data_IF_442129038543
#
_entry.id   IF_442129038543
#
_cell.length_a   1.000
_cell.length_b   1.000
_cell.length_c   1.000
_cell.angle_alpha   90.00
_cell.angle_beta   90.00
_cell.angle_gamma   90.00
#
_symmetry.space_group_name_H-M   'P 1'
#
loop_
_entity.id
_entity.type
_entity.pdbx_description
1 polymer ?
#
# COMPACT_ATOMS: atom_id res chain seq x y z
N UNK A 1 28.97 52.94 -2.40
CA UNK A 1 30.70 52.48 -2.75
C UNK A 1 31.41 52.23 -1.58
N UNK A 2 31.58 50.42 -1.28
CA UNK A 2 32.09 49.49 -2.64
C UNK A 2 31.75 48.65 -2.25
N UNK A 3 31.33 47.29 -2.52
CA UNK A 3 31.38 46.06 -4.08
C UNK A 3 32.72 45.53 -2.95
N UNK A 4 32.28 43.88 -3.15
CA UNK A 4 33.03 42.89 -3.17
C UNK A 4 34.09 42.23 -2.49
N UNK A 5 34.41 40.95 -2.75
CA UNK A 5 33.32 39.66 -3.06
C UNK A 5 33.39 38.39 -1.91
N UNK A 6 32.76 37.29 -2.60
CA UNK A 6 32.85 35.66 -2.43
C UNK A 6 34.28 35.66 -2.75
N UNK A 7 34.54 34.19 -2.89
CA UNK A 7 34.95 33.11 -3.19
C UNK A 7 34.60 31.48 -3.24
N UNK A 8 33.70 31.36 -4.47
CA UNK A 8 33.92 29.75 -4.34
C UNK A 8 35.20 28.89 -4.72
N UNK A 9 35.25 27.77 -4.20
CA UNK A 9 35.83 26.78 -4.31
C UNK A 9 35.07 25.50 -4.82
N UNK A 10 35.64 25.19 -6.34
CA UNK A 10 35.48 24.23 -7.18
C UNK A 10 36.40 23.03 -6.68
N UNK A 11 36.60 22.06 -6.36
CA UNK A 11 37.15 20.48 -7.02
C UNK A 11 36.48 19.43 -7.34
N UNK A 12 36.94 18.84 -8.38
CA UNK A 12 36.26 17.35 -8.43
C UNK A 12 37.70 16.48 -8.96
N UNK A 13 37.37 15.07 -8.26
CA UNK A 13 38.05 14.15 -8.12
C UNK A 13 37.41 12.93 -8.92
N UNK A 14 37.87 12.05 -9.95
CA UNK A 14 37.41 10.94 -9.62
C UNK A 14 38.43 9.79 -9.29
N UNK A 15 38.38 8.49 -8.87
CA UNK A 15 39.19 7.73 -9.00
C UNK A 15 38.90 6.31 -9.06
N UNK A 16 39.34 5.74 -9.87
CA UNK A 16 38.64 4.13 -10.24
C UNK A 16 40.14 3.25 -9.65
N UNK A 17 39.80 2.15 -9.35
CA UNK A 17 40.61 1.09 -9.38
C UNK A 17 39.87 -0.22 -9.40
N UNK A 18 39.87 -1.20 -9.95
CA UNK A 18 40.72 -2.43 -10.56
C UNK A 18 40.58 -3.44 -10.02
N UNK A 19 40.10 -4.79 -10.48
CA UNK A 19 40.13 -6.08 -10.37
C UNK A 19 41.13 -6.92 -9.88
N UNK A 20 41.31 -8.02 -9.71
CA UNK A 20 41.71 -9.11 -10.34
C UNK A 20 40.99 -10.55 -10.50
N UNK A 21 40.98 -11.09 -11.73
CA UNK A 21 40.56 -12.59 -12.16
C UNK A 21 41.27 -13.38 -11.99
N UNK A 22 41.16 -14.69 -11.55
CA UNK A 22 41.76 -15.83 -11.85
C UNK A 22 41.00 -17.23 -12.03
N UNK A 23 40.68 -17.29 -13.33
CA UNK A 23 39.60 -18.91 -13.25
C UNK A 23 40.35 -20.32 -13.35
N UNK A 24 39.39 -21.14 -13.34
CA UNK A 24 39.91 -22.72 -13.60
C UNK A 24 38.42 -23.34 -13.67
N UNK A 25 38.17 -24.02 -14.55
CA UNK A 25 37.77 -24.71 -15.54
C UNK A 25 36.81 -25.81 -15.30
N UNK A 26 36.13 -26.18 -15.23
CA UNK A 26 34.80 -27.35 -15.78
C UNK A 26 34.86 -28.87 -14.74
N UNK A 27 33.88 -29.51 -14.05
CA UNK A 27 33.23 -30.46 -14.68
C UNK A 27 31.72 -30.73 -14.04
N UNK A 28 31.04 -30.99 -14.46
CA UNK A 28 29.32 -31.21 -14.21
C UNK A 28 29.21 -31.85 -13.43
N UNK A 29 28.11 -31.86 -12.40
CA UNK A 29 27.28 -33.11 -12.08
C UNK A 29 25.67 -32.45 -11.94
N UNK A 30 25.01 -32.85 -12.39
CA UNK A 30 23.91 -32.79 -12.80
C UNK A 30 23.29 -32.92 -11.42
N UNK A 31 22.52 -31.95 -10.56
CA UNK A 31 21.53 -32.20 -9.47
C UNK A 31 20.16 -31.40 -9.89
N UNK A 32 19.72 -32.33 -10.21
CA UNK A 32 18.17 -31.68 -10.21
C UNK A 32 17.78 -31.26 -8.71
N UNK A 33 17.69 -29.88 -8.91
CA UNK A 33 16.95 -29.11 -7.81
C UNK A 33 15.32 -29.74 -8.41
N UNK A 34 14.84 -30.87 -8.01
CA UNK A 34 13.07 -31.11 -7.87
C UNK A 34 12.51 -29.64 -7.32
N UNK A 35 11.82 -28.82 -7.64
CA UNK A 35 11.36 -27.70 -7.52
C UNK A 35 10.26 -28.51 -6.77
N UNK A 36 9.97 -27.98 -5.28
CA UNK A 36 9.19 -28.37 -4.41
C UNK A 36 8.15 -27.37 -4.30
N UNK A 37 6.84 -27.70 -5.12
CA UNK A 37 5.75 -26.85 -4.91
C UNK A 37 5.55 -26.38 -3.40
N UNK A 38 6.01 -25.40 -2.93
CA UNK A 38 5.86 -25.05 -1.41
C UNK A 38 4.95 -24.37 -1.30
N UNK A 39 3.77 -25.48 -1.13
CA UNK A 39 2.37 -25.73 -0.47
C UNK A 39 2.06 -26.23 1.32
N UNK A 40 1.76 -25.81 1.57
CA UNK A 40 0.99 -26.25 3.08
C UNK A 40 -0.28 -27.35 2.31
N UNK A 41 -0.76 -28.66 2.92
CA UNK A 41 -1.57 -29.16 2.99
C UNK A 41 -2.35 -29.19 4.23
N UNK A 42 -3.75 -28.71 4.01
CA UNK A 42 -4.49 -28.78 5.15
C UNK A 42 -5.67 -29.30 5.11
N UNK A 43 -6.09 -30.34 5.43
CA UNK A 43 -7.24 -31.58 5.09
C UNK A 43 -6.88 -32.09 3.52
N UNK A 44 -7.90 -31.36 2.71
CA UNK A 44 -7.95 -31.93 1.14
C UNK A 44 -7.37 -30.80 0.32
N UNK A 45 -6.77 -29.48 0.85
CA UNK A 45 -7.05 -28.18 0.48
C UNK A 45 -5.20 -27.95 0.59
N UNK A 46 -4.54 -27.46 -0.61
CA UNK A 46 -3.25 -27.14 -0.73
C UNK A 46 -3.53 -25.54 -0.65
N UNK A 47 -2.94 -24.97 0.82
CA UNK A 47 -2.51 -23.76 0.94
C UNK A 47 -1.26 -23.24 0.10
N UNK A 48 -0.94 -22.20 -0.38
CA UNK A 48 0.27 -21.78 -0.80
C UNK A 48 0.91 -21.61 0.36
N UNK A 49 2.25 -21.86 0.38
CA UNK A 49 2.96 -21.16 1.36
C UNK A 49 3.33 -19.68 1.72
N UNK A 50 2.77 -19.55 2.92
CA UNK A 50 2.76 -18.02 3.29
C UNK A 50 4.22 -17.47 4.37
N UNK A 51 5.15 -17.46 3.17
CA UNK A 51 6.83 -17.20 3.96
C UNK A 51 6.19 -15.88 4.64
N UNK A 52 6.07 -15.75 5.62
CA UNK A 52 5.83 -14.97 6.58
C UNK A 52 7.54 -14.18 7.09
N UNK A 53 8.35 -13.63 6.09
CA UNK A 53 9.28 -13.08 6.56
C UNK A 53 9.09 -11.88 6.35
N UNK A 54 10.54 -10.86 7.60
CA UNK A 54 9.82 -9.71 7.65
C UNK A 54 10.30 -8.87 6.64
N UNK A 55 11.36 -9.34 5.85
CA UNK A 55 12.18 -9.13 4.25
C UNK A 55 11.00 -8.76 3.61
N UNK A 56 9.69 -9.06 3.39
CA UNK A 56 8.55 -8.74 2.27
C UNK A 56 8.07 -7.37 3.16
N UNK A 57 8.42 -6.31 3.61
CA UNK A 57 8.18 -4.96 4.12
C UNK A 57 7.65 -3.75 2.78
N UNK A 58 8.65 -4.23 2.03
CA UNK A 58 7.98 -3.19 0.43
C UNK A 58 7.50 -4.14 -0.35
N UNK A 59 7.00 -3.09 -1.11
CA UNK A 59 6.30 -3.96 -2.13
C UNK A 59 7.25 -3.37 -3.31
N UNK A 60 7.43 -4.73 -4.19
CA UNK A 60 8.74 -4.39 -5.14
C UNK A 60 8.27 -3.67 -6.39
N UNK A 61 9.31 -3.49 -6.59
CA UNK A 61 8.83 -2.05 -7.69
C UNK A 61 8.53 -2.42 -9.25
N UNK A 62 8.51 -3.38 -9.06
CA UNK A 62 7.47 -4.25 -10.59
C UNK A 62 5.61 -4.91 -10.24
N UNK A 63 5.94 -4.62 -8.69
CA UNK A 63 4.19 -5.00 -9.09
C UNK A 63 3.69 -3.19 -8.36
N UNK A 64 4.61 -2.28 -8.43
CA UNK A 64 3.89 -0.63 -8.64
C UNK A 64 3.07 -0.78 -9.80
N UNK A 65 3.99 -1.27 -10.86
CA UNK A 65 3.11 -1.30 -12.24
C UNK A 65 3.42 -2.41 -13.28
N UNK A 66 2.35 -3.17 -14.02
CA UNK A 66 0.77 -2.47 -13.59
C UNK A 66 0.53 -3.02 -12.46
N UNK A 67 -0.19 -2.00 -11.91
CA UNK A 67 -0.98 -2.30 -10.65
C UNK A 67 -2.28 -3.96 -10.79
N UNK A 68 -2.96 -4.55 -9.79
CA UNK A 68 -3.49 -5.73 -10.76
C UNK A 68 -5.33 -4.92 -10.77
N UNK A 69 -5.30 -3.42 -10.25
CA UNK A 69 -6.52 -2.58 -10.65
C UNK A 69 -6.72 -2.18 -12.20
N UNK A 70 -4.88 -1.87 -12.45
CA UNK A 70 -4.56 -1.70 -13.95
C UNK A 70 -4.82 -2.99 -15.35
N UNK A 71 -4.44 -4.38 -14.46
CA UNK A 71 -4.73 -5.30 -15.43
C UNK A 71 -6.37 -5.60 -15.12
N UNK A 72 -6.98 -5.09 -14.59
CA UNK A 72 -8.61 -5.50 -14.30
C UNK A 72 -9.19 -4.38 -15.04
N UNK A 73 -8.65 -3.25 -16.06
CA UNK A 73 -8.95 -2.15 -16.55
C UNK A 73 -9.27 -0.78 -16.25
N UNK A 74 -8.49 -0.69 -14.93
CA UNK A 74 -8.61 0.93 -14.26
C UNK A 74 -7.57 1.86 -14.81
N UNK A 75 -7.86 2.72 -14.85
CA UNK A 75 -7.22 3.70 -15.28
C UNK A 75 -6.45 4.35 -14.10
N UNK A 76 -5.09 4.76 -14.19
CA UNK A 76 -4.09 5.13 -13.28
C UNK A 76 -4.71 6.58 -12.57
N UNK A 77 -4.74 7.12 -12.98
CA UNK A 77 -5.25 8.52 -12.50
C UNK A 77 -6.87 7.92 -11.05
N UNK A 78 -7.72 7.01 -12.33
CA UNK A 78 -8.68 6.69 -11.27
C UNK A 78 -8.41 6.19 -10.17
N UNK A 79 -7.38 5.14 -10.40
CA UNK A 79 -7.02 4.65 -9.18
C UNK A 79 -6.13 5.12 -8.28
N UNK A 80 -5.39 6.34 -8.36
CA UNK A 80 -4.88 7.25 -7.19
C UNK A 80 -6.08 7.93 -6.61
N UNK A 81 -7.24 8.36 -7.33
CA UNK A 81 -8.27 8.85 -6.74
C UNK A 81 -8.93 8.30 -6.11
N UNK A 82 -9.34 7.29 -6.19
CA UNK A 82 -9.88 5.81 -5.09
C UNK A 82 -8.91 5.68 -4.09
N UNK A 83 -7.54 5.76 -3.99
CA UNK A 83 -6.34 5.68 -2.91
C UNK A 83 -6.59 6.76 -1.81
N UNK A 84 -6.75 8.00 -2.73
CA UNK A 84 -6.70 9.30 -1.77
C UNK A 84 -8.22 8.92 -1.47
N UNK A 85 -9.09 9.28 -2.14
CA UNK A 85 -10.51 9.03 -1.72
C UNK A 85 -10.55 7.68 0.06
N UNK A 86 -10.52 6.80 -0.18
CA UNK A 86 -9.88 5.22 0.95
C UNK A 86 -8.96 5.85 2.25
N UNK A 87 -8.27 7.10 1.83
CA UNK A 87 -7.63 7.48 2.79
C UNK A 87 -8.20 8.77 3.51
N UNK A 88 -8.55 9.11 2.71
CA UNK A 88 -9.58 10.44 3.73
C UNK A 88 -10.53 9.74 3.99
N UNK A 89 -11.48 9.13 3.42
CA UNK A 89 -12.31 8.15 4.09
C UNK A 89 -12.04 7.54 5.68
N UNK A 90 -10.91 6.69 5.93
CA UNK A 90 -9.85 6.21 7.04
C UNK A 90 -9.77 7.50 8.15
N UNK A 91 -9.31 8.35 7.73
CA UNK A 91 -8.62 9.76 8.52
C UNK A 91 -10.48 9.97 9.05
N UNK A 92 -11.47 10.71 8.10
CA UNK A 92 -12.34 10.49 8.71
C UNK A 92 -13.56 9.56 10.19
N UNK A 93 -13.23 8.70 9.26
CA UNK A 93 -13.40 7.72 10.23
C UNK A 93 -13.20 7.47 11.69
N UNK A 94 -11.47 7.19 11.87
CA UNK A 94 -10.65 7.88 13.04
C UNK A 94 -10.95 9.07 13.59
N UNK A 95 -10.70 10.09 13.27
CA UNK A 95 -11.71 11.06 13.87
C UNK A 95 -12.36 10.94 14.65
N UNK A 96 -13.87 10.26 14.01
CA UNK A 96 -14.78 10.21 14.65
C UNK A 96 -14.85 8.88 15.81
N UNK A 97 -13.92 8.35 15.13
CA UNK A 97 -13.76 7.07 16.39
C UNK A 97 -12.91 7.50 17.39
N UNK A 98 -12.17 8.35 17.44
CA UNK A 98 -11.33 9.14 18.58
C UNK A 98 -10.12 7.78 18.39
N UNK A 99 -9.53 7.67 17.40
CA UNK A 99 -8.19 6.93 17.32
C UNK A 99 -7.06 7.56 17.40
N UNK A 100 -6.16 7.11 18.28
CA UNK A 100 -4.97 8.15 17.82
C UNK A 100 -4.43 7.95 16.55
N UNK A 101 -3.42 8.55 16.33
CA UNK A 101 -3.07 9.18 14.56
C UNK A 101 -1.79 8.05 14.25
N UNK A 102 -1.35 7.35 15.20
CA UNK A 102 -0.67 6.14 14.94
C UNK A 102 -2.03 5.13 14.17
N UNK A 103 -2.98 5.02 14.59
CA UNK A 103 -3.71 3.66 14.34
C UNK A 103 -4.44 4.01 13.05
N UNK A 104 -4.57 5.37 12.87
CA UNK A 104 -4.89 6.23 11.58
C UNK A 104 -3.84 5.53 10.29
N UNK A 105 -2.78 5.69 10.71
CA UNK A 105 -1.58 5.73 9.67
C UNK A 105 -1.37 4.19 9.44
N UNK A 106 -1.41 3.72 10.15
CA UNK A 106 -1.26 2.05 10.33
C UNK A 106 -2.53 1.53 9.32
N UNK A 107 -3.54 2.26 9.21
CA UNK A 107 -4.85 1.89 8.60
C UNK A 107 -4.59 2.00 7.02
N UNK A 108 -4.41 3.48 6.73
CA UNK A 108 -3.98 3.57 5.40
C UNK A 108 -2.56 2.70 5.07
N UNK A 109 -1.89 2.24 5.37
CA UNK A 109 -0.70 1.53 5.14
C UNK A 109 -1.13 0.17 4.79
N UNK A 110 -2.14 -0.31 5.50
CA UNK A 110 -2.69 -1.58 5.34
C UNK A 110 -4.02 -1.56 3.98
N UNK A 111 -4.40 -0.09 3.68
CA UNK A 111 -5.24 0.03 2.63
C UNK A 111 -4.39 0.47 1.58
N UNK A 112 -3.19 0.96 1.28
CA UNK A 112 -2.17 0.73 0.31
C UNK A 112 -2.12 -0.89 -0.25
N UNK A 113 -1.24 -1.10 1.00
CA UNK A 113 -0.63 -2.73 0.58
C UNK A 113 -1.55 -4.03 0.14
N UNK A 114 -3.50 -3.77 0.68
CA UNK A 114 -4.40 -4.15 -0.27
C UNK A 114 -4.22 -3.90 -1.39
N UNK A 115 -4.64 -2.66 -2.01
CA UNK A 115 -4.72 -2.12 -3.24
C UNK A 115 -3.66 -2.24 -4.38
N UNK A 116 -2.17 -2.39 -3.44
CA UNK A 116 -1.19 -3.56 -4.64
C UNK A 116 -1.36 -4.95 -4.76
N UNK A 117 -1.92 -5.86 -3.82
CA UNK A 117 -1.88 -6.91 -4.10
C UNK A 117 -3.74 -7.56 -4.66
N UNK A 118 -4.15 -6.38 -4.77
CA UNK A 118 -6.40 -6.80 -5.12
C UNK A 118 -6.81 -5.37 -6.21
N UNK A 119 -7.18 -6.05 -6.88
CA UNK A 119 -7.97 -4.94 -7.13
C UNK A 119 -9.02 -3.94 -6.73
N UNK A 120 -9.34 -2.94 -7.22
CA UNK A 120 -10.20 -1.99 -6.93
C UNK A 120 -11.52 -2.27 -7.73
N UNK A 121 -11.49 -2.81 -8.60
CA UNK A 121 -12.76 -3.05 -9.44
C UNK A 121 -12.86 -4.32 -8.93
N UNK A 122 -12.46 -5.43 -8.27
CA UNK A 122 -13.46 -6.52 -7.56
C UNK A 122 -13.81 -6.41 -6.16
N UNK A 123 -12.79 -5.52 -5.15
CA UNK A 123 -13.09 -5.04 -3.68
C UNK A 123 -13.58 -3.49 -3.82
N UNK A 124 -15.40 -3.26 -3.16
CA UNK A 124 -15.21 -2.25 -2.38
C UNK A 124 -14.35 -1.57 -1.54
N UNK A 125 -13.81 -0.60 -1.75
CA UNK A 125 -12.79 1.19 -1.20
C UNK A 125 -13.45 0.76 0.16
N UNK A 126 -14.55 0.58 0.40
CA UNK A 126 -15.13 1.06 1.61
C UNK A 126 -15.25 0.35 2.71
N UNK A 127 -15.49 -0.60 1.52
CA UNK A 127 -15.74 -2.29 3.21
C UNK A 127 -13.97 -2.55 3.03
N UNK A 128 -13.21 -2.02 2.31
CA UNK A 128 -11.89 -2.38 2.75
C UNK A 128 -11.27 -1.33 3.74
N UNK A 129 -11.65 -0.47 3.86
CA UNK A 129 -11.15 1.13 4.42
C UNK A 129 -11.80 0.40 6.07
N UNK A 130 -12.91 -0.13 5.90
CA UNK A 130 -13.78 -0.11 7.31
C UNK A 130 -13.32 -1.26 8.02
N UNK A 131 -12.67 -2.30 7.03
CA UNK A 131 -11.82 -3.35 7.82
C UNK A 131 -10.64 -3.25 8.09
N UNK A 132 -9.51 -2.51 7.30
CA UNK A 132 -8.73 -1.86 7.75
C UNK A 132 -8.80 -0.85 9.19
N UNK A 133 -9.33 0.23 9.58
CA UNK A 133 -9.67 0.47 10.75
C UNK A 133 -9.67 -0.25 11.79
N UNK A 134 -10.64 -1.48 11.59
CA UNK A 134 -11.02 -1.62 12.46
C UNK A 134 -9.87 -3.23 12.71
N UNK A 135 -8.72 -3.22 12.35
CA UNK A 135 -7.54 -3.83 12.02
C UNK A 135 -6.84 -3.38 12.95
N UNK A 136 -6.19 -2.17 12.47
CA UNK A 136 -5.46 -1.48 12.72
C UNK A 136 -5.85 -0.91 14.24
N UNK A 137 -7.11 -0.70 14.27
CA UNK A 137 -7.26 -0.31 16.13
C UNK A 137 -7.02 -1.45 17.42
N UNK A 138 -6.79 -2.88 16.17
CA UNK A 138 -6.56 -3.67 17.15
C UNK A 138 -5.18 -3.76 17.40
N UNK A 139 -4.26 -3.62 16.36
CA UNK A 139 -2.93 -3.73 16.09
C UNK A 139 -2.42 -2.39 16.82
N UNK A 140 -2.81 -1.51 17.42
CA UNK A 140 -2.49 -0.37 18.04
C UNK A 140 -2.74 -0.25 19.26
N UNK A 141 -3.47 -1.63 19.67
CA UNK A 141 -4.26 -1.63 21.19
C UNK A 141 -5.10 -0.68 21.35
N UNK A 142 -5.91 0.17 20.75
CA UNK A 142 -6.96 1.43 20.88
C UNK A 142 -8.72 0.40 20.44
N UNK A 143 -8.51 -0.57 20.11
CA UNK A 143 -10.13 -1.21 19.99
C UNK A 143 -11.22 -0.18 20.15
N UNK A 144 -11.68 -0.65 19.11
CA UNK A 144 -13.43 0.06 18.84
C UNK A 144 -14.03 -1.17 18.31
N UNK A 145 -15.69 -1.13 18.93
CA UNK A 145 -16.55 -1.83 19.02
C UNK A 145 -16.87 -2.01 17.36
N UNK A 146 -17.69 -2.99 17.02
CA UNK A 146 -17.23 -3.13 15.15
C UNK A 146 -18.68 -2.22 14.97
N UNK A 147 -19.60 -2.41 15.80
CA UNK A 147 -21.05 -1.19 15.38
C UNK A 147 -20.97 0.10 15.38
N UNK A 148 -19.92 0.06 16.14
CA UNK A 148 -19.21 1.59 15.84
C UNK A 148 -18.90 2.29 14.47
N UNK A 149 -17.85 1.25 13.85
CA UNK A 149 -17.25 1.21 12.91
C UNK A 149 -18.48 1.44 12.05
N UNK A 150 -19.25 0.29 12.05
CA UNK A 150 -20.06 0.63 10.76
C UNK A 150 -20.87 1.59 10.93
N UNK A 151 -21.16 2.43 12.40
CA UNK A 151 -22.32 3.75 11.99
C UNK A 151 -21.70 4.73 12.00
N UNK A 152 -19.96 4.55 11.83
CA UNK A 152 -19.64 5.86 11.07
C UNK A 152 -19.76 5.77 10.04
N UNK A 153 -18.90 4.67 9.60
CA UNK A 153 -19.02 4.91 7.72
C UNK A 153 -20.71 5.04 7.20
N UNK A 154 -21.57 4.44 7.67
CA UNK A 154 -22.63 4.80 7.45
C UNK A 154 -22.86 6.19 7.51
N UNK A 155 -22.76 7.22 8.54
CA UNK A 155 -22.86 8.36 8.57
C UNK A 155 -22.04 9.02 7.68
N UNK A 156 -20.87 8.88 7.59
CA UNK A 156 -19.65 9.58 6.26
C UNK A 156 -20.30 9.28 4.87
N UNK A 157 -21.25 8.21 4.55
CA UNK A 157 -21.39 7.57 3.17
C UNK A 157 -22.64 8.61 3.13
N UNK A 158 -23.27 8.72 4.51
CA UNK A 158 -24.83 10.06 4.17
C UNK A 158 -23.98 11.08 4.28
N UNK A 159 -23.35 11.65 4.62
CA UNK A 159 -23.38 13.33 4.69
C UNK A 159 -22.20 13.43 3.02
N UNK A 160 -21.92 12.48 2.34
CA UNK A 160 -21.14 13.24 1.12
C UNK A 160 -22.48 13.23 0.40
N UNK A 161 -23.36 12.14 0.45
CA UNK A 161 -24.49 11.92 -0.75
C UNK A 161 -25.02 12.93 -0.31
N UNK A 162 -25.36 13.84 0.44
CA UNK A 162 -26.35 15.24 1.29
C UNK A 162 -24.93 16.61 0.57
N UNK A 163 -24.07 16.32 0.46
CA UNK A 163 -22.83 17.51 -0.23
C UNK A 163 -23.28 17.37 -1.56
N UNK A 164 -23.49 16.33 -2.59
CA UNK A 164 -23.31 15.95 -4.38
C UNK A 164 -24.93 16.75 -4.21
N UNK A 165 -26.13 16.60 -3.25
CA UNK A 165 -27.61 16.79 -3.72
C UNK A 165 -27.78 19.09 -3.09
N UNK A 166 -26.52 19.10 -2.55
CA UNK A 166 -26.78 20.74 -2.57
C UNK A 166 -26.25 21.13 -3.85
N UNK A 167 -25.31 20.42 -4.05
CA UNK A 167 -24.45 21.05 -5.46
C UNK A 167 -25.15 21.32 -6.85
N UNK A 168 -26.71 20.88 -6.93
CA UNK A 168 -27.72 20.83 -8.14
C UNK A 168 -28.14 22.51 -8.09
N UNK A 169 -27.87 23.33 -9.29
CA UNK A 169 -28.31 24.35 -9.43
C UNK A 169 -29.83 24.36 -9.91
N UNK A 170 -30.90 24.71 -9.10
CA UNK A 170 -32.15 24.89 -9.45
C UNK A 170 -32.28 25.09 -10.87
N UNK A 171 -33.45 24.36 -11.43
CA UNK A 171 -33.55 24.88 -12.74
C UNK A 171 -34.77 26.29 -12.28
N UNK A 172 -34.04 27.09 -12.97
CA UNK A 172 -35.51 28.39 -13.05
C UNK A 172 -36.68 28.14 -13.59
#
# INVERSE_FOLDING_TARGET
MASGPHPTATAAAAASSAAPSAGGSSSGTTTTTTTTTGGILIGDRLYSEVSLTIDHSLIPEERLSPTPSMQDGLDLPSETDLRILGCELIQAAGILLRLPQVAMATGQVLFHRFFYSKSFVKHSFEIVAMACINLASKIEEAPRRIRDVINVFHHLRQLRGKSDQLHLPKPG
#
